data_IF_017116805272
#
_entry.id   IF_017116805272
#
_cell.length_a   1.000
_cell.length_b   1.000
_cell.length_c   1.000
_cell.angle_alpha   90.00
_cell.angle_beta   90.00
_cell.angle_gamma   90.00
#
_symmetry.space_group_name_H-M   'P 1'
#
loop_
_entity.id
_entity.type
_entity.pdbx_description
1 polymer ?
#
# COMPACT_ATOMS: atom_id res chain seq x y z
N UNK A 1 2.68 2.94 8.65
CA UNK A 1 2.38 1.83 9.07
C UNK A 1 1.70 1.04 7.99
N UNK A 2 1.37 -0.48 8.14
CA UNK A 2 0.33 -1.27 7.85
C UNK A 2 -0.26 -2.42 8.38
N UNK A 3 -1.20 -3.10 7.78
CA UNK A 3 -1.88 -4.00 8.15
C UNK A 3 -1.05 -5.47 8.30
N UNK A 4 -0.35 -5.46 7.26
CA UNK A 4 0.17 -6.59 6.94
C UNK A 4 2.04 -6.32 7.77
N UNK A 5 2.43 -5.37 8.62
CA UNK A 5 3.47 -4.88 9.24
C UNK A 5 2.81 -5.51 10.48
N UNK A 6 1.78 -5.06 10.96
CA UNK A 6 1.03 -5.39 12.02
C UNK A 6 0.84 -6.70 12.36
N UNK A 7 0.00 -8.06 11.60
CA UNK A 7 0.19 -8.92 11.60
C UNK A 7 1.27 -9.90 11.81
N UNK A 8 2.51 -9.51 11.07
CA UNK A 8 3.45 -9.76 11.31
C UNK A 8 4.41 -9.63 12.74
N UNK A 9 4.04 -8.37 13.38
CA UNK A 9 4.64 -8.36 14.80
C UNK A 9 4.00 -9.69 15.56
N UNK A 10 2.28 -9.75 15.35
CA UNK A 10 1.68 -10.41 16.10
C UNK A 10 2.41 -12.42 16.21
N UNK A 11 2.32 -12.26 14.87
CA UNK A 11 3.41 -13.87 14.33
C UNK A 11 4.53 -13.96 14.42
N UNK A 12 5.25 -12.69 14.52
CA UNK A 12 6.92 -12.89 15.17
C UNK A 12 6.50 -13.08 16.99
N UNK A 13 5.70 -12.49 17.19
CA UNK A 13 5.46 -12.16 19.32
C UNK A 13 4.65 -13.67 19.42
N UNK A 14 4.13 -14.86 18.64
CA UNK A 14 3.87 -15.64 18.74
C UNK A 14 4.45 -16.85 18.74
N UNK A 15 5.76 -16.97 17.61
CA UNK A 15 7.08 -17.18 17.53
C UNK A 15 7.58 -17.51 18.46
N UNK A 16 7.91 -15.92 19.05
CA UNK A 16 9.21 -15.66 20.43
C UNK A 16 8.82 -16.74 21.46
N UNK A 17 7.73 -17.57 21.44
CA UNK A 17 7.00 -18.27 22.47
C UNK A 17 7.76 -19.61 22.98
N UNK A 18 8.39 -20.53 23.79
CA UNK A 18 8.25 -21.61 23.80
C UNK A 18 6.79 -22.73 23.02
N UNK A 19 7.38 -23.65 22.38
CA UNK A 19 6.67 -24.51 21.26
C UNK A 19 4.98 -24.97 22.28
N UNK A 20 5.13 -25.61 23.08
CA UNK A 20 4.21 -25.37 24.23
C UNK A 20 3.14 -24.97 24.29
N UNK A 21 3.18 -23.52 23.89
CA UNK A 21 2.77 -22.46 24.81
C UNK A 21 2.43 -21.83 23.24
N UNK A 22 3.08 -22.00 22.29
CA UNK A 22 2.29 -21.32 20.59
C UNK A 22 1.00 -22.01 20.18
N UNK A 23 -0.01 -22.85 21.53
CA UNK A 23 -1.08 -23.51 20.39
C UNK A 23 -1.97 -22.92 21.93
N UNK A 24 -1.90 -22.52 23.06
CA UNK A 24 -2.15 -21.61 23.96
C UNK A 24 -3.03 -20.41 24.13
N UNK A 25 -4.45 -20.17 24.13
CA UNK A 25 -5.17 -19.18 23.60
C UNK A 25 -4.57 -18.05 24.55
N UNK A 26 -3.47 -17.21 24.06
CA UNK A 26 -2.99 -16.05 24.15
C UNK A 26 -3.37 -14.47 23.47
N UNK A 27 -3.03 -13.78 24.23
CA UNK A 27 -3.39 -12.49 23.59
C UNK A 27 -2.90 -12.17 22.96
N UNK A 28 -1.61 -12.73 22.37
CA UNK A 28 -0.88 -12.38 20.50
C UNK A 28 -1.55 -13.25 19.62
N UNK A 29 -2.13 -14.23 19.76
CA UNK A 29 -2.96 -15.24 18.80
C UNK A 29 -4.42 -14.41 18.52
N UNK A 30 -4.86 -13.52 19.52
CA UNK A 30 -6.03 -12.65 19.66
C UNK A 30 -5.80 -11.61 18.73
N UNK A 31 -5.04 -11.15 18.92
CA UNK A 31 -4.05 -9.71 18.20
C UNK A 31 -3.65 -10.08 16.43
N UNK A 32 -3.59 -11.39 16.39
CA UNK A 32 -3.47 -11.95 15.28
C UNK A 32 -4.52 -12.33 13.89
N UNK A 33 -5.53 -12.68 15.13
CA UNK A 33 -6.73 -13.03 14.93
C UNK A 33 -7.82 -11.81 14.25
N UNK A 34 -7.61 -11.10 14.86
CA UNK A 34 -8.22 -9.34 14.36
C UNK A 34 -7.34 -8.76 13.25
N UNK A 35 -6.29 -9.10 12.79
CA UNK A 35 -6.04 -9.05 11.39
C UNK A 35 -5.80 -10.14 10.87
N UNK A 36 -5.95 -11.21 11.16
CA UNK A 36 -6.45 -11.96 9.72
C UNK A 36 -8.06 -12.05 9.43
N UNK A 37 -9.00 -11.53 10.59
CA UNK A 37 -10.52 -11.50 10.24
C UNK A 37 -10.43 -9.95 9.05
N UNK A 38 -9.77 -8.98 9.35
CA UNK A 38 -9.56 -7.90 8.73
C UNK A 38 -9.46 -8.27 7.09
N UNK A 39 -8.27 -8.99 7.03
CA UNK A 39 -7.59 -9.63 5.70
C UNK A 39 -8.59 -10.79 5.24
N UNK A 40 -9.42 -11.27 5.74
CA UNK A 40 -10.51 -12.07 5.04
C UNK A 40 -11.59 -11.54 4.91
N UNK A 41 -12.31 -10.52 5.26
CA UNK A 41 -13.23 -9.41 4.68
C UNK A 41 -12.56 -9.03 3.50
N UNK A 42 -10.99 -8.51 3.45
CA UNK A 42 -10.45 -8.00 2.09
C UNK A 42 -10.70 -8.97 0.63
N UNK A 43 -10.24 -9.87 1.31
CA UNK A 43 -10.38 -11.08 0.04
C UNK A 43 -11.66 -11.36 -0.20
N UNK A 44 -12.63 -11.23 0.56
CA UNK A 44 -14.03 -11.47 -0.14
C UNK A 44 -14.89 -10.40 -0.90
N UNK A 45 -13.85 -8.95 -0.44
CA UNK A 45 -14.75 -7.90 -1.17
C UNK A 45 -13.35 -7.34 -2.24
N UNK A 46 -12.55 -8.24 -2.88
CA UNK A 46 -11.55 -8.04 -3.79
C UNK A 46 -11.80 -7.76 -4.90
N UNK A 47 -12.61 -8.07 -5.63
CA UNK A 47 -13.88 -8.26 -7.13
C UNK A 47 -15.13 -6.72 -7.20
N UNK A 48 -14.84 -6.43 -6.06
CA UNK A 48 -16.14 -5.78 -5.61
C UNK A 48 -15.44 -4.05 -6.25
N UNK A 49 -16.65 -3.05 -6.57
CA UNK A 49 -16.50 -1.83 -6.69
C UNK A 49 -15.92 -1.10 -5.64
N UNK A 50 -14.95 0.02 -5.86
CA UNK A 50 -14.56 1.29 -4.46
C UNK A 50 -16.33 1.43 -3.76
N UNK A 51 -16.97 1.96 -3.84
CA UNK A 51 -18.33 2.46 -3.33
C UNK A 51 -18.85 1.10 -2.64
N UNK A 52 -18.66 -0.40 -2.92
CA UNK A 52 -19.51 -1.36 -2.24
C UNK A 52 -18.63 -1.86 -1.22
N UNK A 53 -16.57 -1.77 -2.14
CA UNK A 53 -15.85 -1.91 -0.79
C UNK A 53 -15.96 -1.14 0.19
N UNK A 54 -16.33 0.71 -0.18
CA UNK A 54 -16.66 1.16 1.19
C UNK A 54 -17.63 1.00 1.57
N UNK A 55 -18.60 0.73 1.51
CA UNK A 55 -19.97 0.03 2.54
C UNK A 55 -19.71 -1.03 3.17
N UNK A 56 -19.21 -2.19 2.51
CA UNK A 56 -18.63 -3.09 3.65
C UNK A 56 -17.57 -3.20 4.48
N UNK A 57 -17.01 -2.73 4.22
CA UNK A 57 -15.98 -1.92 5.23
C UNK A 57 -16.38 -1.55 6.13
N UNK A 58 -17.49 -0.46 5.97
CA UNK A 58 -17.96 0.27 7.54
C UNK A 58 -19.04 -1.02 7.58
N UNK A 59 -19.20 -1.77 7.47
CA UNK A 59 -20.74 -2.99 8.09
C UNK A 59 -19.69 -3.66 8.74
N UNK A 60 -18.59 -4.14 8.15
CA UNK A 60 -17.89 -5.62 8.57
C UNK A 60 -16.45 -5.10 9.01
N UNK A 61 -15.99 -4.04 8.52
CA UNK A 61 -14.51 -3.95 8.63
C UNK A 61 -14.23 -3.08 10.12
N UNK A 62 -14.83 -1.99 10.17
CA UNK A 62 -15.25 -1.18 11.32
C UNK A 62 -15.36 -1.50 12.35
N UNK A 63 -16.63 -2.37 12.83
CA UNK A 63 -16.74 -3.14 14.04
C UNK A 63 -15.67 -3.96 14.72
N UNK A 64 -14.83 -4.29 13.60
CA UNK A 64 -13.91 -5.25 13.87
C UNK A 64 -12.52 -4.24 14.14
N UNK A 65 -12.01 -3.34 13.38
CA UNK A 65 -11.14 -2.47 13.95
C UNK A 65 -11.54 -1.61 15.18
N UNK A 66 -12.45 -1.50 15.49
CA UNK A 66 -13.21 -0.77 16.99
C UNK A 66 -12.89 -1.58 17.94
N UNK A 67 -13.28 -2.95 17.96
CA UNK A 67 -13.38 -4.00 19.05
C UNK A 67 -11.38 -4.10 19.03
N UNK A 68 -10.77 -4.01 17.90
CA UNK A 68 -9.89 -4.55 17.61
C UNK A 68 -8.46 -3.42 18.47
N UNK A 69 -9.46 -2.25 18.60
CA UNK A 69 -8.70 -0.82 18.70
C UNK A 69 -8.72 -0.78 20.66
N UNK A 70 -9.87 -0.76 20.89
CA UNK A 70 -9.94 -1.47 22.70
C UNK A 70 -9.70 -2.22 23.02
N UNK A 71 -8.85 -3.70 22.93
CA UNK A 71 -8.56 -4.53 23.11
C UNK A 71 -7.23 -4.09 23.30
N UNK A 72 -6.52 -3.83 21.85
CA UNK A 72 -5.43 -2.94 21.78
C UNK A 72 -4.53 -2.25 23.38
N UNK A 73 -5.51 -1.25 23.75
CA UNK A 73 -5.68 -0.54 25.14
C UNK A 73 -5.51 -0.94 26.17
N UNK A 74 -6.10 -1.90 26.19
CA UNK A 74 -6.64 -3.15 27.07
C UNK A 74 -5.20 -3.90 27.29
N UNK A 75 -4.78 -4.29 26.66
CA UNK A 75 -3.59 -5.09 26.62
C UNK A 75 -2.21 -4.04 27.07
N UNK A 76 -2.13 -3.07 26.31
CA UNK A 76 -1.09 -2.10 26.88
C UNK A 76 -0.63 -1.94 28.06
N UNK A 77 -1.96 -1.62 28.92
CA UNK A 77 -1.85 -2.14 30.51
C UNK A 77 -0.89 -3.29 30.98
N UNK A 78 -1.27 -4.33 30.42
CA UNK A 78 -0.71 -5.63 30.94
C UNK A 78 0.30 -6.29 30.14
N UNK A 79 1.05 -5.23 29.17
CA UNK A 79 1.98 -5.87 28.25
C UNK A 79 3.48 -5.54 28.88
N UNK A 80 4.31 -6.32 29.04
CA UNK A 80 5.66 -5.70 29.03
C UNK A 80 6.16 -4.82 27.65
N UNK A 81 6.18 -3.49 28.05
CA UNK A 81 6.85 -2.96 26.58
C UNK A 81 7.89 -3.48 25.83
N UNK A 82 8.90 -4.13 26.14
CA UNK A 82 10.13 -4.73 25.34
C UNK A 82 9.69 -6.21 25.27
N UNK A 83 8.78 -6.43 25.62
CA UNK A 83 8.85 -7.76 24.99
C UNK A 83 8.33 -8.03 23.36
N UNK A 84 8.37 -8.76 22.75
CA UNK A 84 7.52 -8.91 21.62
C UNK A 84 6.43 -8.78 21.10
N UNK A 85 5.45 -9.27 22.37
CA UNK A 85 3.71 -8.90 22.41
C UNK A 85 3.66 -7.12 22.51
N UNK A 86 4.34 -6.72 23.69
CA UNK A 86 4.47 -5.23 23.81
C UNK A 86 4.90 -4.53 22.46
N UNK A 87 5.94 -4.55 21.76
CA UNK A 87 6.16 -4.42 20.75
C UNK A 87 5.27 -3.81 19.40
N UNK A 88 4.36 -5.36 19.53
CA UNK A 88 3.53 -5.54 18.52
C UNK A 88 2.16 -4.47 18.97
N UNK A 89 2.02 -4.62 20.01
CA UNK A 89 0.73 -3.40 20.71
C UNK A 89 1.21 -2.06 20.20
N UNK A 90 2.74 -1.94 20.55
CA UNK A 90 2.89 -0.37 20.79
C UNK A 90 3.09 0.10 19.29
N UNK A 91 3.64 -1.23 18.27
CA UNK A 91 3.30 -0.52 16.71
C UNK A 91 1.73 0.17 16.61
N UNK A 92 0.91 -0.92 16.73
CA UNK A 92 -0.17 -0.60 15.73
C UNK A 92 -0.96 0.75 16.55
N UNK A 93 -0.69 0.85 17.99
CA UNK A 93 -1.49 1.95 18.46
C UNK A 93 -0.31 3.79 17.94
N UNK A 94 0.56 3.24 18.18
CA UNK A 94 1.09 4.86 17.52
C UNK A 94 1.53 4.64 15.79
N UNK A 95 0.74 3.52 15.23
CA UNK A 95 0.46 3.71 13.65
C UNK A 95 -1.31 4.07 13.49
N UNK A 96 -1.99 3.88 14.38
CA UNK A 96 -3.32 4.07 14.45
C UNK A 96 -4.67 4.48 13.72
N UNK A 97 -3.65 6.18 13.48
CA UNK A 97 -4.68 6.26 12.18
C UNK A 97 -4.06 6.02 11.16
N UNK A 98 -3.25 5.46 10.84
CA UNK A 98 -2.61 5.17 9.44
C UNK A 98 -3.27 3.44 9.10
N UNK A 99 -3.55 2.76 10.48
CA UNK A 99 -4.25 1.69 9.90
C UNK A 99 -5.58 1.39 9.58
N UNK A 100 -6.36 3.06 10.27
CA UNK A 100 -7.78 3.12 9.72
C UNK A 100 -7.85 3.85 8.55
N UNK A 101 -7.02 4.28 7.88
CA UNK A 101 -7.22 4.81 6.47
C UNK A 101 -7.58 4.09 5.54
N UNK A 102 -7.47 2.94 5.36
CA UNK A 102 -8.37 2.08 4.38
C UNK A 102 -10.07 2.16 3.94
N UNK A 103 -10.27 2.24 5.44
CA UNK A 103 -11.97 3.10 5.73
C UNK A 103 -12.43 4.22 5.01
N UNK A 104 -11.50 5.27 4.76
CA UNK A 104 -11.66 6.05 4.18
C UNK A 104 -12.25 6.28 2.83
N UNK A 105 -11.42 5.29 1.76
CA UNK A 105 -11.77 5.63 0.41
C UNK A 105 -11.75 3.60 0.00
N UNK A 106 -12.94 3.36 -0.55
CA UNK A 106 -12.82 2.05 -1.40
C UNK A 106 -11.70 1.52 -2.38
N UNK A 107 -10.99 2.54 -2.54
CA UNK A 107 -9.36 2.88 -3.70
C UNK A 107 -8.48 2.12 -3.00
N UNK A 108 -7.84 2.24 -1.73
CA UNK A 108 -7.36 2.47 -0.60
C UNK A 108 -6.95 0.72 -0.03
N UNK A 109 -5.84 0.49 -0.27
CA UNK A 109 -5.64 -0.92 0.02
C UNK A 109 -5.12 -0.92 1.58
N UNK A 110 -5.44 -2.19 2.19
CA UNK A 110 -5.40 -2.73 3.55
C UNK A 110 -4.02 -2.72 3.87
N UNK A 111 -3.42 -3.12 2.97
CA UNK A 111 -1.63 -2.88 3.00
C UNK A 111 -1.23 -2.08 2.36
N UNK A 112 0.30 -1.98 2.18
CA UNK A 112 0.97 -1.38 1.22
C UNK A 112 1.45 -1.65 0.45
N UNK A 113 2.08 -3.47 0.22
CA UNK A 113 2.64 -3.90 -0.24
C UNK A 113 3.04 -3.82 -1.73
N UNK A 114 1.29 -2.91 -2.41
CA UNK A 114 1.93 -2.63 -3.47
C UNK A 114 2.68 -1.53 -3.88
N UNK A 115 2.65 -0.72 -3.10
CA UNK A 115 3.55 0.58 -2.81
C UNK A 115 5.18 0.42 -2.62
N UNK A 116 5.12 -0.69 -1.63
CA UNK A 116 6.51 -1.07 -1.28
C UNK A 116 7.03 -1.77 -2.81
N UNK A 117 6.14 -2.48 -3.23
CA UNK A 117 7.23 -2.82 -4.07
C UNK A 117 7.28 -2.25 -5.59
N UNK A 118 6.31 -1.10 -5.58
CA UNK A 118 6.47 0.01 -7.11
C UNK A 118 7.80 0.55 -6.62
N UNK A 119 7.77 1.77 -5.01
CA UNK A 119 9.36 2.12 -4.81
C UNK A 119 10.87 1.23 -4.61
N UNK A 120 10.41 -0.12 -4.58
CA UNK A 120 11.98 -1.20 -4.63
C UNK A 120 12.41 -0.51 -5.52
N UNK A 121 12.12 -0.84 -7.13
CA UNK A 121 13.65 -0.41 -7.89
C UNK A 121 13.95 1.10 -7.51
N UNK A 122 13.62 1.55 -7.41
CA UNK A 122 13.75 2.72 -6.85
C UNK A 122 14.78 3.51 -5.38
N UNK A 123 14.20 2.56 -4.42
CA UNK A 123 15.23 2.43 -3.23
C UNK A 123 16.71 1.86 -3.67
N UNK A 124 16.95 1.18 -4.50
CA UNK A 124 17.78 0.19 -4.66
C UNK A 124 18.85 1.21 -5.82
N UNK A 125 18.26 1.69 -6.68
CA UNK A 125 18.91 2.22 -7.38
C UNK A 125 19.91 3.62 -6.46
N UNK A 126 18.86 3.97 -5.94
CA UNK A 126 19.33 6.00 -4.63
C UNK A 126 20.61 4.81 -3.68
N UNK A 127 20.58 3.40 -3.44
CA UNK A 127 21.85 2.65 -2.90
C UNK A 127 22.85 3.46 -3.97
N UNK A 128 22.90 2.95 -4.45
CA UNK A 128 24.09 2.65 -5.72
C UNK A 128 24.34 4.00 -6.54
N UNK A 129 23.22 4.75 -6.31
CA UNK A 129 23.95 5.88 -6.77
C UNK A 129 24.13 7.13 -5.85
N UNK A 130 25.94 6.97 -6.05
CA UNK A 130 26.26 7.39 -4.51
C UNK A 130 26.98 8.97 -4.66
N UNK A 131 26.35 9.64 -5.50
CA UNK A 131 26.22 11.01 -5.47
C UNK A 131 25.21 11.49 -5.59
N UNK A 132 23.92 10.91 -6.01
CA UNK A 132 22.27 11.37 -5.38
C UNK A 132 21.81 11.54 -4.38
N UNK A 133 22.70 12.59 -3.74
CA UNK A 133 22.47 13.52 -2.47
C UNK A 133 21.71 14.87 -1.99
N UNK A 134 21.31 15.44 -2.95
CA UNK A 134 20.74 16.85 -2.64
C UNK A 134 19.40 16.61 -2.65
N UNK A 135 18.40 17.54 -1.43
CA UNK A 135 16.78 17.35 -1.59
C UNK A 135 16.31 17.63 -3.38
N UNK A 136 17.25 18.01 -4.34
CA UNK A 136 16.62 18.65 -5.67
C UNK A 136 16.75 17.74 -6.71
N UNK A 137 17.71 17.16 -6.46
CA UNK A 137 17.90 15.97 -7.42
C UNK A 137 17.01 14.12 -6.64
N UNK A 138 16.50 14.31 -5.42
CA UNK A 138 15.60 13.61 -4.99
C UNK A 138 14.03 13.60 -5.63
N UNK A 139 13.82 15.15 -5.72
CA UNK A 139 12.35 15.53 -5.75
C UNK A 139 12.62 15.51 -7.23
N UNK A 140 13.44 15.26 -7.83
CA UNK A 140 13.47 15.55 -9.73
C UNK A 140 13.34 13.73 -9.57
N UNK A 141 14.07 12.70 -9.21
CA UNK A 141 13.92 11.14 -9.39
C UNK A 141 12.85 10.83 -8.82
N UNK A 142 12.07 11.47 -8.03
CA UNK A 142 10.50 11.07 -7.39
C UNK A 142 9.36 11.37 -8.43
N UNK A 143 9.20 12.51 -8.88
CA UNK A 143 8.69 13.04 -10.29
C UNK A 143 8.66 11.92 -11.31
N UNK A 144 9.58 11.75 -11.31
CA UNK A 144 10.18 10.69 -12.97
C UNK A 144 9.96 9.37 -12.39
N UNK A 145 9.88 8.89 -10.86
CA UNK A 145 9.42 7.75 -10.80
C UNK A 145 7.91 7.26 -11.10
N UNK A 146 7.83 8.62 -10.28
CA UNK A 146 6.18 8.61 -10.50
C UNK A 146 5.36 8.72 -11.40
N UNK A 147 5.90 9.36 -12.53
CA UNK A 147 5.26 8.77 -14.04
C UNK A 147 5.42 7.81 -14.50
N UNK A 148 6.54 7.74 -14.14
CA UNK A 148 7.23 5.95 -15.28
C UNK A 148 5.55 5.14 -14.31
N UNK A 149 6.19 4.57 -12.68
CA UNK A 149 5.14 3.98 -12.08
C UNK A 149 3.96 3.85 -12.40
N UNK A 150 3.04 5.36 -12.52
CA UNK A 150 1.58 5.85 -13.07
C UNK A 150 1.68 5.21 -14.28
N UNK A 151 2.57 5.32 -15.38
CA UNK A 151 2.26 4.79 -16.67
C UNK A 151 1.75 3.19 -16.83
N UNK A 152 3.11 2.56 -15.79
CA UNK A 152 3.24 1.06 -15.73
C UNK A 152 1.92 0.89 -15.03
N UNK A 153 0.84 0.97 -14.13
CA UNK A 153 -0.08 1.02 -13.41
C UNK A 153 -1.24 1.04 -14.31
N UNK A 154 -0.89 2.10 -15.44
CA UNK A 154 -2.15 2.20 -16.72
C UNK A 154 -1.72 0.84 -17.58
N UNK A 155 -0.75 0.11 -17.79
CA UNK A 155 -0.84 -0.73 -18.86
C UNK A 155 0.01 -0.03 -20.50
N UNK A 156 0.87 0.65 -19.56
CA UNK A 156 1.49 1.36 -20.70
C UNK A 156 3.32 1.25 -21.01
N UNK A 157 3.95 1.33 -22.00
CA UNK A 157 5.32 1.01 -22.30
C UNK A 157 5.98 2.05 -21.37
N UNK A 158 6.56 2.10 -20.55
CA UNK A 158 7.23 3.49 -19.87
C UNK A 158 8.03 4.45 -20.86
N UNK A 159 8.72 3.71 -21.56
CA UNK A 159 9.87 4.53 -22.77
C UNK A 159 8.62 4.99 -24.15
N UNK A 160 8.00 3.57 -24.40
CA UNK A 160 7.13 4.37 -25.64
C UNK A 160 6.17 6.14 -25.16
N UNK A 161 6.02 5.72 -24.03
CA UNK A 161 4.67 6.42 -23.22
C UNK A 161 5.60 8.07 -23.02
N UNK A 162 7.23 7.86 -22.83
CA UNK A 162 7.91 8.93 -22.69
C UNK A 162 8.35 9.66 -23.69
N UNK A 163 8.62 9.04 -24.67
CA UNK A 163 9.03 9.40 -25.85
C UNK A 163 7.69 10.01 -26.38
N UNK A 164 6.49 9.41 -26.55
CA UNK A 164 5.32 10.51 -26.84
C UNK A 164 5.06 11.79 -25.91
N UNK A 165 4.98 11.96 -25.06
CA UNK A 165 5.24 12.82 -24.06
C UNK A 165 6.26 14.04 -24.40
N UNK A 166 7.34 13.65 -24.92
CA UNK A 166 8.46 14.52 -25.04
C UNK A 166 8.37 15.18 -26.33
N UNK A 167 7.75 14.29 -27.13
CA UNK A 167 7.22 14.65 -29.01
C UNK A 167 6.11 15.64 -29.09
N UNK A 168 5.06 15.54 -28.17
CA UNK A 168 4.21 16.05 -28.65
C UNK A 168 3.57 17.39 -27.21
N UNK A 169 4.17 17.26 -26.09
CA UNK A 169 3.71 18.31 -25.20
C UNK A 169 4.07 19.54 -25.16
N UNK A 170 5.53 19.76 -26.16
CA UNK A 170 5.60 20.93 -26.58
C UNK A 170 5.14 21.55 -27.48
N UNK A 171 4.15 20.97 -27.60
CA UNK A 171 3.58 21.46 -29.68
C UNK A 171 2.27 21.66 -29.05
N UNK A 172 1.56 21.86 -27.33
CA UNK A 172 0.40 21.99 -27.12
C UNK A 172 0.61 23.00 -25.47
N UNK A 173 -0.40 24.16 -25.34
CA UNK A 173 -0.50 24.88 -24.51
C UNK A 173 -0.73 23.83 -22.82
N UNK A 174 -0.01 23.80 -22.48
CA UNK A 174 0.03 23.12 -21.25
C UNK A 174 -0.96 23.90 -20.12
N UNK A 175 -1.13 25.04 -20.44
CA UNK A 175 -2.40 25.24 -19.11
C UNK A 175 -3.50 25.12 -19.78
N UNK A 176 -3.77 24.86 -20.85
CA UNK A 176 -5.17 23.91 -21.25
C UNK A 176 -5.37 22.71 -20.64
N UNK A 177 -6.23 22.42 -19.64
CA UNK A 177 -6.07 21.32 -19.30
C UNK A 177 -6.99 20.53 -20.10
N UNK A 178 -7.80 20.19 -20.80
CA UNK A 178 -8.21 19.55 -21.52
C UNK A 178 -7.73 19.30 -22.45
N UNK A 179 -6.76 19.38 -22.52
CA UNK A 179 -5.28 19.29 -24.24
C UNK A 179 -4.57 18.44 -23.05
N UNK A 180 -3.97 19.02 -22.19
CA UNK A 180 -3.17 18.13 -20.81
C UNK A 180 -3.79 16.79 -20.81
N UNK A 181 -5.16 16.62 -20.54
CA UNK A 181 -5.98 15.23 -20.55
C UNK A 181 -5.62 14.15 -21.51
N UNK A 182 -5.80 14.62 -22.58
CA UNK A 182 -5.10 13.86 -23.91
C UNK A 182 -3.97 12.94 -23.45
N UNK A 183 -3.20 13.99 -22.45
CA UNK A 183 -1.65 13.24 -22.37
C UNK A 183 -1.40 12.61 -21.50
N UNK A 184 -2.90 12.27 -20.50
CA UNK A 184 -2.35 11.44 -18.88
C UNK A 184 -2.55 9.88 -19.41
N UNK A 185 -2.18 9.05 -18.52
CA UNK A 185 -1.56 7.72 -18.71
C UNK A 185 -2.92 7.22 -17.98
N UNK A 186 -4.35 7.38 -18.26
CA UNK A 186 -5.36 7.41 -18.25
C UNK A 186 -6.08 7.58 -19.57
N UNK A 187 -5.55 8.45 -20.40
CA UNK A 187 -6.65 8.66 -21.78
C UNK A 187 -6.71 7.85 -22.67
N UNK A 188 -7.77 7.53 -23.27
CA UNK A 188 -8.23 6.49 -24.03
C UNK A 188 -7.87 6.63 -25.53
N UNK A 189 -7.68 8.07 -25.90
CA UNK A 189 -6.71 8.19 -27.06
C UNK A 189 -5.34 8.07 -27.46
N UNK A 190 -4.31 7.64 -26.40
CA UNK A 190 -3.45 7.13 -26.10
C UNK A 190 -2.75 6.42 -27.11
N UNK A 191 -1.84 6.85 -28.39
CA UNK A 191 -0.86 5.94 -29.28
C UNK A 191 -0.25 4.47 -29.01
N UNK A 192 -1.22 3.62 -29.81
CA UNK A 192 -1.05 2.22 -30.01
C UNK A 192 0.19 1.40 -29.49
N UNK A 193 1.11 2.42 -29.77
CA UNK A 193 2.49 1.52 -29.59
C UNK A 193 2.72 2.33 -28.31
N UNK A 194 2.21 3.04 -27.77
CA UNK A 194 2.21 3.43 -26.08
C UNK A 194 1.56 2.29 -25.21
N UNK A 195 1.01 1.49 -25.81
CA UNK A 195 -0.04 0.27 -24.99
C UNK A 195 0.81 -0.92 -24.92
N UNK A 196 1.41 -1.34 -23.73
CA UNK A 196 1.78 -2.63 -23.66
C UNK A 196 1.10 -3.97 -24.54
N UNK A 197 1.42 -4.09 -25.93
CA UNK A 197 1.03 -5.33 -26.14
C UNK A 197 0.80 -6.64 -25.23
N UNK A 198 -0.74 -7.08 -24.97
CA UNK A 198 -0.47 -8.34 -24.79
C UNK A 198 -0.30 -9.28 -25.02
N UNK A 199 1.70 -9.60 -24.75
CA UNK A 199 2.17 -10.93 -25.14
C UNK A 199 1.12 -12.09 -24.63
N UNK A 200 0.25 -12.79 -25.18
CA UNK A 200 -0.05 -14.31 -25.40
C UNK A 200 0.75 -14.93 -24.23
N UNK A 201 0.66 -15.17 -23.15
CA UNK A 201 1.76 -15.74 -22.18
C UNK A 201 0.78 -17.38 -22.71
N UNK A 202 2.15 -17.99 -23.38
CA UNK A 202 2.13 -19.59 -23.32
C UNK A 202 2.27 -20.50 -22.06
#
# INVERSE_FOLDING_TARGET
GCLSHARRKFDEALSALPKDKQNADLASRQGLEYCNKLFAIERDIKDKSKEERYKIRHERSFPVIQEFGTWLEEQKAKALPKSAFGKAISYCLNQWDKLNTFLEDGNLELDNNRAERSIKPFVIGRKNWMFANTPKGAKSSALIYSIIETAKENELNPFNYLQFLFENLPQIDINDQEKLDEFLPWAEDLPENCKLQKTQSK
#
